data_IF_007112981262
#
_entry.id   IF_007112981262
#
_cell.length_a   1.000
_cell.length_b   1.000
_cell.length_c   1.000
_cell.angle_alpha   90.00
_cell.angle_beta   90.00
_cell.angle_gamma   90.00
#
_symmetry.space_group_name_H-M   'P 1'
#
loop_
_entity.id
_entity.type
_entity.pdbx_description
1 polymer ?
#
# COMPACT_ATOMS: atom_id res chain seq x y z
N UNK A 1 -11.14 11.57 29.80
CA UNK A 1 -11.79 11.45 28.56
C UNK A 1 -11.93 12.61 27.26
N UNK A 2 -12.74 13.49 28.23
CA UNK A 2 -12.27 14.89 26.58
C UNK A 2 -11.24 15.23 26.30
N UNK A 3 -9.74 15.22 26.87
CA UNK A 3 -8.66 15.71 26.63
C UNK A 3 -8.15 14.21 25.73
N UNK A 4 -8.71 13.33 25.18
CA UNK A 4 -8.24 12.68 24.77
C UNK A 4 -9.13 12.76 23.31
N UNK A 5 -10.26 12.80 23.53
CA UNK A 5 -10.85 12.96 22.27
C UNK A 5 -10.38 14.71 21.40
N UNK A 6 -9.95 15.53 22.01
CA UNK A 6 -9.22 16.58 21.90
C UNK A 6 -8.22 16.86 21.10
N UNK A 7 -7.45 15.18 21.23
CA UNK A 7 -6.22 14.94 20.95
C UNK A 7 -5.02 15.97 21.81
N UNK A 8 -5.80 16.35 23.14
CA UNK A 8 -4.60 16.85 23.67
C UNK A 8 -3.15 15.99 24.24
N UNK A 9 -2.54 16.76 24.73
CA UNK A 9 -0.63 15.95 25.52
C UNK A 9 -1.28 15.26 26.74
N UNK A 10 -1.69 13.73 26.85
CA UNK A 10 -2.05 13.32 28.13
C UNK A 10 -0.61 13.33 29.34
N UNK A 11 0.33 13.67 28.73
CA UNK A 11 1.78 14.51 29.87
C UNK A 11 1.06 15.53 30.54
N UNK A 12 0.13 16.68 30.12
CA UNK A 12 -0.26 17.91 30.87
C UNK A 12 -1.51 17.35 31.91
N UNK A 13 -2.18 16.23 31.39
CA UNK A 13 -3.40 16.12 32.75
C UNK A 13 -2.75 14.62 33.26
N UNK A 14 -1.95 13.83 33.68
CA UNK A 14 -1.25 12.87 34.28
C UNK A 14 -0.62 13.23 34.52
N UNK A 15 0.26 14.54 35.54
CA UNK A 15 1.31 14.96 35.84
C UNK A 15 1.60 14.12 36.85
N UNK A 16 2.65 13.25 37.29
CA UNK A 16 2.63 12.43 37.97
C UNK A 16 2.29 10.81 38.36
N UNK A 17 1.37 10.42 37.21
CA UNK A 17 0.33 9.21 36.73
C UNK A 17 0.72 8.86 35.79
N UNK A 18 2.13 9.49 34.67
CA UNK A 18 1.72 9.31 33.38
C UNK A 18 1.71 7.44 32.79
N UNK A 19 2.35 6.94 33.73
CA UNK A 19 2.13 5.16 33.34
C UNK A 19 0.46 4.75 33.74
N UNK A 20 -0.13 5.05 34.84
CA UNK A 20 -1.42 4.87 35.04
C UNK A 20 -2.23 5.56 33.85
N UNK A 21 -2.21 6.85 33.41
CA UNK A 21 -2.91 7.50 32.39
C UNK A 21 -2.72 6.02 31.13
N UNK A 22 -1.47 5.99 30.62
CA UNK A 22 -1.03 5.43 29.24
C UNK A 22 -1.71 3.89 29.44
N UNK A 23 -2.03 3.59 30.96
CA UNK A 23 -2.25 1.84 30.78
C UNK A 23 -3.86 2.48 30.84
N UNK A 24 -4.47 3.49 31.24
CA UNK A 24 -5.85 3.36 31.58
C UNK A 24 -6.35 3.76 30.03
N UNK A 25 -5.30 4.40 28.99
CA UNK A 25 -5.54 5.11 27.03
C UNK A 25 -5.42 3.32 26.81
N UNK A 26 -4.55 3.10 27.05
CA UNK A 26 -4.24 1.56 25.76
C UNK A 26 -5.57 0.29 26.46
N UNK A 27 -5.45 0.15 27.63
CA UNK A 27 -6.27 -0.45 28.01
C UNK A 27 -8.12 -0.43 28.07
N UNK A 28 -8.03 0.62 28.19
CA UNK A 28 -9.43 0.87 28.40
C UNK A 28 -10.31 1.75 27.18
N UNK A 29 -9.70 2.76 26.94
CA UNK A 29 -9.90 3.78 25.95
C UNK A 29 -9.54 3.65 24.34
N UNK A 30 -8.43 2.37 24.04
CA UNK A 30 -8.40 1.95 22.81
C UNK A 30 -8.94 0.64 22.52
N UNK A 31 -8.68 -0.40 23.77
CA UNK A 31 -9.19 -1.65 23.97
C UNK A 31 -10.65 -1.78 23.96
N UNK A 32 -10.72 -1.74 25.48
CA UNK A 32 -11.63 -2.04 26.05
C UNK A 32 -13.10 -1.58 25.83
N UNK A 33 -12.80 0.06 25.67
CA UNK A 33 -14.35 0.82 25.16
C UNK A 33 -15.47 0.62 23.66
N UNK A 34 -14.09 0.65 22.90
CA UNK A 34 -14.48 0.03 21.79
C UNK A 34 -15.32 -1.06 21.12
N UNK A 35 -14.53 -2.14 21.92
CA UNK A 35 -15.51 -3.46 21.90
C UNK A 35 -16.91 -3.24 22.85
N UNK A 36 -16.83 -2.72 23.66
CA UNK A 36 -17.89 -2.55 24.38
C UNK A 36 -19.19 -1.75 23.65
N UNK A 37 -18.93 -1.34 23.38
CA UNK A 37 -19.73 -0.18 22.51
C UNK A 37 -20.03 -0.92 20.77
N UNK A 38 -19.13 -1.77 20.91
CA UNK A 38 -19.61 -2.21 19.29
C UNK A 38 -20.14 -3.27 19.76
N UNK A 39 -20.28 -3.95 20.90
CA UNK A 39 -21.08 -5.43 21.76
C UNK A 39 -22.43 -4.60 22.16
N UNK A 40 -22.67 -3.54 22.48
CA UNK A 40 -23.90 -2.55 22.85
C UNK A 40 -24.41 -2.52 21.71
N UNK A 41 -24.02 -2.26 20.53
CA UNK A 41 -23.91 -1.77 19.29
C UNK A 41 -25.17 -3.26 18.61
N UNK A 42 -24.11 -3.89 18.41
CA UNK A 42 -24.72 -5.55 17.65
C UNK A 42 -25.95 -5.89 18.78
N UNK A 43 -25.86 -5.71 19.79
CA UNK A 43 -27.06 -6.43 20.54
C UNK A 43 -28.55 -5.61 20.86
N UNK A 44 -27.90 -4.07 20.38
CA UNK A 44 -29.33 -3.12 20.00
C UNK A 44 -30.24 -3.79 19.23
N UNK A 45 -29.52 -3.52 18.07
CA UNK A 45 -29.87 -3.56 16.35
C UNK A 45 -30.79 -4.86 16.42
N UNK A 46 -30.10 -6.47 17.19
CA UNK A 46 -30.39 -7.53 17.02
C UNK A 46 -31.41 -7.35 17.78
N UNK A 47 -31.80 -6.85 18.93
CA UNK A 47 -32.88 -7.00 19.62
C UNK A 47 -33.95 -5.64 19.22
N UNK A 48 -34.20 -4.63 17.93
CA UNK A 48 -34.72 -3.57 17.96
C UNK A 48 -35.04 -2.64 19.25
N UNK A 49 -33.69 -2.93 19.77
CA UNK A 49 -33.88 -1.50 20.91
C UNK A 49 -33.92 -0.06 20.47
N UNK A 50 -35.02 0.53 21.11
CA UNK A 50 -35.00 2.28 20.66
C UNK A 50 -34.83 3.00 22.15
N UNK A 51 -34.21 4.45 21.34
CA UNK A 51 -33.68 5.10 22.14
C UNK A 51 -34.46 6.46 22.44
N UNK A 52 -34.67 6.69 22.91
CA UNK A 52 -35.29 8.03 23.33
C UNK A 52 -36.53 8.14 23.33
N UNK A 53 -37.63 9.02 23.08
CA UNK A 53 -38.66 9.25 23.09
C UNK A 53 -39.66 9.08 22.09
N UNK A 54 -38.78 9.30 20.63
CA UNK A 54 -38.43 9.19 19.30
C UNK A 54 -38.76 7.74 18.42
N UNK A 55 -38.04 6.94 19.36
CA UNK A 55 -38.21 5.77 18.73
C UNK A 55 -37.32 5.38 18.53
N UNK A 56 -36.24 5.96 17.82
CA UNK A 56 -35.31 5.84 16.88
C UNK A 56 -34.25 4.33 17.19
N UNK A 57 -33.91 3.61 16.46
CA UNK A 57 -32.97 2.44 16.56
C UNK A 57 -31.81 3.10 16.53
N UNK A 58 -30.62 1.90 17.23
CA UNK A 58 -29.28 2.10 16.83
C UNK A 58 -28.51 2.67 15.56
N UNK A 59 -29.00 2.03 14.75
CA UNK A 59 -28.79 1.95 13.37
C UNK A 59 -29.24 3.53 12.93
N UNK A 60 -30.13 3.90 13.50
CA UNK A 60 -30.35 5.33 12.73
C UNK A 60 -28.88 6.41 13.20
N UNK A 61 -28.30 6.60 14.17
CA UNK A 61 -27.23 6.94 14.27
C UNK A 61 -26.31 6.52 13.89
N UNK A 62 -24.97 7.80 13.20
CA UNK A 62 -23.78 7.51 12.53
C UNK A 62 -22.77 6.87 13.76
N UNK A 63 -22.51 6.19 14.41
CA UNK A 63 -21.95 5.81 15.46
C UNK A 63 -20.17 5.34 15.46
N UNK A 64 -20.13 4.72 14.01
CA UNK A 64 -18.74 4.06 13.90
C UNK A 64 -18.26 5.59 13.79
N UNK A 65 -18.02 6.81 13.69
CA UNK A 65 -17.41 7.87 14.12
C UNK A 65 -17.48 8.11 15.18
N UNK A 66 -18.36 8.03 16.26
CA UNK A 66 -17.72 7.90 17.99
C UNK A 66 -16.93 6.77 18.44
N UNK A 67 -17.22 5.66 17.71
CA UNK A 67 -15.86 4.17 17.57
C UNK A 67 -14.88 5.00 17.12
N UNK A 68 -14.42 5.43 16.28
CA UNK A 68 -13.56 5.81 15.71
C UNK A 68 -12.55 7.00 16.70
N UNK A 69 -13.45 7.93 17.27
CA UNK A 69 -12.99 9.16 17.75
C UNK A 69 -12.71 8.47 19.20
N UNK A 70 -13.21 7.32 19.43
CA UNK A 70 -12.38 6.82 20.96
C UNK A 70 -11.60 6.03 20.51
N UNK A 71 -11.05 5.37 19.26
CA UNK A 71 -9.93 4.41 18.98
C UNK A 71 -8.91 5.58 19.05
N UNK A 72 -8.70 6.66 18.48
CA UNK A 72 -7.92 7.01 17.86
C UNK A 72 -7.49 8.32 18.93
N UNK A 73 -8.72 8.66 19.53
CA UNK A 73 -7.93 10.09 20.28
C UNK A 73 -8.38 11.03 19.37
N UNK A 74 -9.22 11.39 18.78
CA UNK A 74 -9.33 12.77 17.97
C UNK A 74 -10.72 12.84 17.15
N UNK A 75 -11.26 13.99 17.62
CA UNK A 75 -12.73 14.10 16.78
C UNK A 75 -12.44 14.49 15.41
N UNK A 76 -11.38 14.72 14.90
CA UNK A 76 -11.16 14.99 13.38
C UNK A 76 -11.28 13.89 12.94
N UNK A 77 -11.65 13.44 11.36
CA UNK A 77 -11.99 13.03 11.07
C UNK A 77 -10.72 12.59 10.20
N UNK A 78 -10.36 13.32 9.20
CA UNK A 78 -8.88 13.19 8.74
C UNK A 78 -7.11 12.67 9.17
N UNK A 79 -7.24 13.15 10.46
CA UNK A 79 -6.76 12.59 11.34
C UNK A 79 -7.25 11.19 11.92
N UNK A 80 -8.31 11.26 12.31
CA UNK A 80 -8.56 9.08 12.62
C UNK A 80 -8.23 8.33 11.32
N UNK A 81 -8.64 9.03 10.19
CA UNK A 81 -8.40 7.92 8.95
C UNK A 81 -6.78 7.76 8.58
N UNK A 82 -6.06 8.83 9.14
CA UNK A 82 -4.53 8.94 8.95
C UNK A 82 -4.02 7.46 10.25
N UNK A 83 -4.54 7.88 11.32
CA UNK A 83 -4.84 6.73 12.28
C UNK A 83 -4.75 4.93 11.89
N UNK A 84 -5.79 4.98 11.53
CA UNK A 84 -6.55 3.86 10.87
C UNK A 84 -5.56 3.42 9.12
N UNK A 85 -5.23 4.25 8.54
CA UNK A 85 -4.33 3.85 7.94
C UNK A 85 -2.57 3.60 8.13
N UNK A 86 -2.53 3.48 9.36
CA UNK A 86 -0.96 2.96 9.65
C UNK A 86 0.03 4.25 10.44
N UNK A 87 -0.78 5.22 10.74
CA UNK A 87 0.41 6.74 10.80
C UNK A 87 -0.08 6.41 12.52
N UNK A 88 0.73 5.44 12.72
CA UNK A 88 0.09 5.16 14.40
C UNK A 88 0.12 6.63 15.76
N UNK A 89 1.64 7.85 15.17
CA UNK A 89 1.48 8.65 16.00
C UNK A 89 0.08 9.54 16.20
N UNK A 90 -1.15 9.78 17.13
CA UNK A 90 -1.92 10.69 17.21
C UNK A 90 -1.68 12.01 17.00
N UNK A 91 -0.55 12.54 17.68
CA UNK A 91 -0.39 13.70 17.90
C UNK A 91 0.02 14.28 16.26
N UNK A 92 1.06 13.58 16.14
CA UNK A 92 1.44 13.77 14.49
C UNK A 92 0.91 13.83 13.53
N UNK A 93 -0.33 13.39 13.48
CA UNK A 93 -1.42 12.82 12.46
C UNK A 93 -2.19 13.91 12.80
N UNK A 94 -2.36 14.46 13.97
CA UNK A 94 -3.14 15.63 14.20
C UNK A 94 -2.85 16.81 13.80
N UNK A 95 -1.61 16.69 13.68
CA UNK A 95 -0.60 18.25 13.92
C UNK A 95 -0.55 18.31 12.33
N UNK A 96 -0.35 16.89 11.27
CA UNK A 96 -0.22 17.12 10.20
C UNK A 96 -1.61 17.56 9.19
N UNK A 97 -2.57 17.08 9.79
CA UNK A 97 -4.09 17.37 9.26
C UNK A 97 -3.81 19.37 9.42
N UNK A 98 -3.67 19.48 10.75
CA UNK A 98 -3.95 20.73 10.93
C UNK A 98 -3.24 21.65 10.15
N UNK A 99 -1.74 21.30 9.95
CA UNK A 99 -0.90 22.53 9.72
C UNK A 99 -1.03 22.52 7.58
N UNK A 100 -1.87 21.43 7.59
CA UNK A 100 -2.07 21.72 6.03
C UNK A 100 -3.73 21.73 5.25
N UNK A 101 -4.37 21.71 6.79
CA UNK A 101 -5.89 22.09 6.88
C UNK A 101 -6.60 21.09 5.75
N UNK A 102 -6.56 19.80 5.82
CA UNK A 102 -6.45 18.65 5.20
C UNK A 102 -8.06 18.37 5.61
N UNK A 103 -8.49 17.61 4.85
CA UNK A 103 -9.87 17.68 4.83
C UNK A 103 -10.78 16.30 3.89
N UNK A 104 -9.70 15.43 4.07
CA UNK A 104 -10.22 13.91 3.99
C UNK A 104 -10.89 13.25 4.38
N UNK A 105 -11.89 11.96 3.58
CA UNK A 105 -12.88 12.23 4.46
C UNK A 105 -12.95 10.26 4.10
N UNK A 106 -12.09 10.00 2.93
CA UNK A 106 -11.58 8.43 2.64
C UNK A 106 -10.47 8.06 2.32
N UNK A 107 -10.25 7.03 2.11
CA UNK A 107 -8.53 6.75 1.39
C UNK A 107 -8.22 7.17 0.50
N UNK A 108 -9.25 7.23 -0.48
CA UNK A 108 -8.65 7.71 -1.65
C UNK A 108 -8.38 9.37 -1.57
N UNK A 109 -8.93 10.09 -0.95
CA UNK A 109 -9.14 11.19 -0.64
C UNK A 109 -7.45 11.63 -0.06
N UNK A 110 -7.17 10.36 1.09
CA UNK A 110 -5.79 10.56 1.67
C UNK A 110 -4.98 10.50 0.74
N UNK A 111 -4.54 9.96 -0.16
CA UNK A 111 -3.73 9.04 -1.26
C UNK A 111 -3.14 10.45 -2.18
N UNK A 112 -4.53 11.51 -2.44
CA UNK A 112 -4.16 12.51 -3.16
C UNK A 112 -4.24 14.05 -2.68
N UNK A 113 -4.22 13.88 -1.02
CA UNK A 113 -3.89 14.50 -0.47
C UNK A 113 -2.50 14.60 -0.01
N UNK A 114 -1.88 13.39 0.49
CA UNK A 114 -0.37 12.53 0.45
C UNK A 114 -0.10 13.15 -1.29
N UNK A 115 -0.09 12.68 -2.34
CA UNK A 115 0.67 13.22 -2.93
C UNK A 115 0.44 14.84 -3.32
N UNK A 116 -0.07 16.00 -2.55
CA UNK A 116 -0.37 17.11 -3.07
C UNK A 116 1.05 18.10 -2.06
N UNK A 117 1.07 19.63 -3.55
CA UNK A 117 2.28 20.09 -2.79
C UNK A 117 2.36 20.15 -1.56
N UNK A 118 1.33 20.81 -0.49
CA UNK A 118 1.28 21.08 0.32
C UNK A 118 1.51 19.73 1.21
N UNK A 119 1.13 18.56 1.78
CA UNK A 119 1.63 17.67 2.12
C UNK A 119 2.94 17.19 1.72
N UNK A 120 3.59 17.18 0.66
CA UNK A 120 4.74 16.74 0.14
C UNK A 120 5.86 18.20 0.22
N UNK A 121 5.34 19.59 0.26
CA UNK A 121 6.61 20.36 0.71
C UNK A 121 6.74 20.49 2.34
N UNK A 122 5.78 19.92 3.45
CA UNK A 122 5.92 20.07 4.53
C UNK A 122 6.73 18.43 4.69
N UNK A 123 6.39 17.57 4.25
CA UNK A 123 7.07 16.13 4.62
C UNK A 123 8.90 16.47 3.61
N UNK A 124 9.04 17.64 2.99
CA UNK A 124 10.60 17.80 3.20
C UNK A 124 11.30 18.65 4.34
N UNK A 125 10.69 19.41 5.17
CA UNK A 125 11.08 19.49 6.60
C UNK A 125 11.54 18.47 7.27
N UNK A 126 12.97 18.94 7.47
CA UNK A 126 13.75 17.80 8.81
C UNK A 126 13.06 17.54 9.91
N UNK A 127 11.99 18.40 10.84
CA UNK A 127 11.36 17.78 11.87
C UNK A 127 10.29 18.23 11.85
N UNK A 128 9.37 17.56 10.44
CA UNK A 128 7.81 17.51 10.42
C UNK A 128 7.62 15.92 9.94
N UNK A 129 6.13 15.55 10.36
CA UNK A 129 4.91 16.54 11.47
C UNK A 129 5.88 16.98 13.03
N UNK A 130 6.67 15.76 13.35
CA UNK A 130 7.31 16.32 14.67
C UNK A 130 9.12 15.69 14.29
N UNK A 131 9.88 15.73 14.94
CA UNK A 131 10.86 15.86 14.77
C UNK A 131 11.53 14.28 15.57
N UNK A 132 10.62 13.50 16.68
CA UNK A 132 10.29 12.65 16.99
C UNK A 132 9.98 11.19 16.24
N UNK A 133 8.64 11.94 15.32
CA UNK A 133 7.77 10.92 14.63
C UNK A 133 7.90 11.45 13.20
N UNK A 134 9.35 12.13 12.58
CA UNK A 134 9.51 12.07 11.20
C UNK A 134 10.07 10.54 10.71
N UNK A 135 10.89 9.48 11.55
CA UNK A 135 10.98 8.49 10.59
C UNK A 135 9.40 7.62 10.52
N UNK A 136 8.87 7.59 11.12
CA UNK A 136 7.34 6.57 10.95
C UNK A 136 6.70 8.10 9.60
N UNK A 137 6.28 8.96 9.65
CA UNK A 137 6.28 9.88 8.67
C UNK A 137 6.93 9.23 7.48
N UNK A 138 7.81 8.77 7.63
CA UNK A 138 8.62 8.83 5.96
C UNK A 138 8.05 7.29 5.87
N UNK A 139 8.22 6.68 6.45
CA UNK A 139 7.77 4.91 6.69
C UNK A 139 6.80 4.94 5.90
N UNK A 140 6.05 5.74 6.90
CA UNK A 140 3.81 5.49 6.37
C UNK A 140 3.84 6.08 4.79
N UNK A 141 4.33 7.62 4.31
CA UNK A 141 4.55 7.73 2.83
C UNK A 141 4.76 6.57 2.15
N UNK A 142 6.18 5.92 2.51
CA UNK A 142 6.63 5.22 1.20
C UNK A 142 5.38 4.37 1.02
N UNK A 143 5.12 3.88 2.13
CA UNK A 143 3.87 2.75 2.09
C UNK A 143 2.96 2.79 0.90
N UNK A 144 2.44 4.07 1.12
CA UNK A 144 1.74 5.25 -0.77
C UNK A 144 2.36 5.25 -1.44
N UNK A 145 3.98 5.30 -1.80
CA UNK A 145 4.53 5.13 -3.09
C UNK A 145 4.07 4.57 -3.63
N UNK A 146 3.44 4.67 -4.85
CA UNK A 146 3.12 3.62 -6.14
C UNK A 146 4.32 2.46 -5.74
N UNK A 147 4.20 1.23 -6.15
CA UNK A 147 5.10 0.68 -6.05
C UNK A 147 5.78 0.84 -7.89
N UNK A 148 7.05 1.61 -8.08
CA UNK A 148 6.98 2.16 -9.12
C UNK A 148 6.46 1.83 -10.25
N UNK A 149 5.23 2.89 -10.06
CA UNK A 149 4.24 2.45 -11.63
C UNK A 149 4.70 2.58 -12.63
N UNK A 150 5.19 1.53 -12.88
CA UNK A 150 5.91 1.17 -14.57
C UNK A 150 4.21 0.45 -14.70
N UNK A 151 3.80 1.29 -15.58
CA UNK A 151 2.35 1.15 -16.52
C UNK A 151 2.97 0.10 -17.05
N UNK A 152 2.46 -1.33 -17.27
CA UNK A 152 2.35 -2.95 -17.90
C UNK A 152 2.21 -2.78 -19.07
N UNK A 153 3.49 -2.87 -20.36
CA UNK A 153 3.42 -2.06 -21.82
C UNK A 153 3.73 -3.57 -22.25
N UNK A 154 3.25 -3.65 -23.78
CA UNK A 154 3.16 -4.66 -24.29
C UNK A 154 4.16 -4.48 -25.57
N UNK A 155 5.53 -5.31 -25.66
CA UNK A 155 6.14 -4.65 -26.10
C UNK A 155 6.36 -6.45 -27.09
N UNK A 156 6.96 -5.86 -28.26
CA UNK A 156 7.02 -7.25 -29.47
C UNK A 156 8.63 -7.19 -30.01
N UNK A 157 9.14 -7.83 -30.18
CA UNK A 157 10.47 -8.06 -30.52
C UNK A 157 10.38 -9.29 -31.47
N UNK A 158 11.71 -8.99 -32.84
CA UNK A 158 11.99 -10.27 -33.04
C UNK A 158 14.17 -10.57 -32.58
N UNK A 159 14.26 -11.58 -32.25
CA UNK A 159 15.53 -11.85 -32.13
C UNK A 159 16.05 -13.09 -32.84
N UNK A 160 17.00 -13.05 -33.11
CA UNK A 160 18.44 -14.37 -33.39
C UNK A 160 18.43 -15.07 -32.40
N UNK A 161 18.99 -16.62 -33.00
CA UNK A 161 18.81 -17.22 -32.46
C UNK A 161 20.20 -18.24 -33.15
N UNK A 162 21.43 -18.35 -32.57
CA UNK A 162 21.93 -19.80 -32.76
C UNK A 162 21.80 -21.14 -32.36
N UNK A 163 21.37 -21.60 -33.29
CA UNK A 163 20.65 -23.02 -33.19
C UNK A 163 21.57 -23.72 -32.37
N UNK A 164 21.73 -24.92 -32.24
CA UNK A 164 22.59 -25.78 -32.01
C UNK A 164 22.28 -26.89 -33.03
N UNK A 165 23.78 -27.66 -33.39
CA UNK A 165 23.05 -28.77 -34.71
C UNK A 165 21.45 -29.50 -34.51
N UNK A 166 21.14 -29.93 -35.33
CA UNK A 166 19.78 -30.19 -35.43
C UNK A 166 19.11 -30.28 -34.30
N UNK A 167 18.74 -29.08 -33.61
CA UNK A 167 18.51 -28.86 -32.53
C UNK A 167 17.04 -27.49 -32.50
N UNK A 168 16.70 -26.60 -34.18
CA UNK A 168 16.00 -25.60 -34.61
C UNK A 168 14.00 -26.29 -34.85
N UNK A 169 13.88 -26.22 -34.05
CA UNK A 169 12.20 -26.58 -34.28
C UNK A 169 11.17 -25.98 -35.12
N UNK A 170 10.15 -26.89 -35.49
CA UNK A 170 9.49 -25.65 -36.28
C UNK A 170 8.62 -24.90 -36.33
N UNK A 171 8.46 -23.94 -36.93
CA UNK A 171 7.39 -22.47 -36.89
C UNK A 171 6.20 -23.01 -35.98
N UNK A 172 6.21 -21.56 -35.00
CA UNK A 172 5.18 -21.66 -33.70
C UNK A 172 5.74 -22.39 -33.17
N UNK A 173 6.86 -22.74 -32.70
CA UNK A 173 6.98 -23.87 -31.90
C UNK A 173 7.25 -23.06 -30.56
N UNK A 174 6.82 -23.02 -29.48
CA UNK A 174 7.00 -22.40 -28.30
C UNK A 174 8.27 -22.81 -27.43
N UNK A 175 8.66 -21.79 -27.13
CA UNK A 175 10.48 -21.20 -26.55
C UNK A 175 10.28 -20.86 -25.52
N UNK A 176 11.34 -20.84 -24.14
CA UNK A 176 11.25 -20.58 -22.91
C UNK A 176 12.83 -19.67 -23.17
N UNK A 177 13.02 -18.31 -22.51
CA UNK A 177 14.41 -17.51 -22.74
C UNK A 177 14.76 -17.79 -21.15
N UNK A 178 16.09 -18.22 -20.79
CA UNK A 178 16.39 -18.38 -20.01
C UNK A 178 17.98 -17.77 -19.98
N UNK A 179 18.45 -18.07 -18.53
CA UNK A 179 20.43 -17.52 -18.56
C UNK A 179 20.62 -18.65 -17.72
N UNK A 180 21.52 -19.34 -18.94
CA UNK A 180 22.39 -20.07 -18.74
C UNK A 180 23.83 -19.97 -18.06
N UNK A 181 24.56 -19.90 -17.28
CA UNK A 181 25.80 -19.67 -16.91
C UNK A 181 25.76 -17.80 -16.92
N UNK A 182 25.09 -17.26 -16.75
CA UNK A 182 25.02 -16.30 -16.86
C UNK A 182 24.50 -15.48 -18.19
N UNK A 183 24.59 -16.37 -19.56
CA UNK A 183 24.01 -15.79 -20.91
C UNK A 183 23.06 -16.18 -21.37
N UNK A 184 22.26 -15.38 -21.95
CA UNK A 184 20.90 -15.51 -22.76
C UNK A 184 20.77 -16.85 -23.53
N UNK A 185 19.68 -17.84 -23.30
CA UNK A 185 19.40 -19.14 -23.82
C UNK A 185 18.42 -19.42 -24.52
N UNK A 186 17.86 -19.89 -25.46
CA UNK A 186 16.64 -20.38 -25.62
C UNK A 186 16.30 -21.87 -25.04
N UNK A 187 15.63 -22.22 -24.51
CA UNK A 187 14.91 -23.90 -24.26
C UNK A 187 13.34 -23.80 -24.76
N UNK A 188 13.59 -25.27 -24.74
CA UNK A 188 12.08 -26.22 -24.93
C UNK A 188 11.33 -26.19 -24.24
N UNK A 189 10.04 -26.36 -24.36
CA UNK A 189 9.18 -26.55 -23.20
C UNK A 189 9.29 -27.34 -21.74
N UNK A 190 10.55 -28.65 -22.34
CA UNK A 190 10.69 -29.38 -21.04
C UNK A 190 11.96 -29.41 -20.72
N UNK A 191 12.95 -28.18 -20.74
CA UNK A 191 14.27 -27.25 -20.75
C UNK A 191 15.44 -27.86 -21.60
N UNK A 192 15.10 -28.41 -22.34
CA UNK A 192 16.70 -28.74 -23.41
C UNK A 192 17.04 -27.64 -23.81
N UNK A 193 18.29 -27.45 -23.95
CA UNK A 193 18.56 -25.80 -24.66
C UNK A 193 18.69 -26.33 -25.78
N UNK A 194 18.29 -25.53 -26.70
CA UNK A 194 18.07 -25.17 -28.21
C UNK A 194 18.88 -24.49 -28.83
N UNK A 195 19.47 -23.21 -28.30
CA UNK A 195 20.46 -22.55 -28.88
C UNK A 195 20.58 -21.40 -27.77
N UNK A 196 21.63 -20.48 -28.39
CA UNK A 196 22.16 -19.05 -27.73
C UNK A 196 21.38 -18.00 -28.32
N UNK A 197 20.43 -17.07 -27.49
CA UNK A 197 19.54 -15.90 -27.73
C UNK A 197 20.86 -15.21 -28.08
N UNK A 198 20.91 -14.19 -29.25
CA UNK A 198 21.59 -13.15 -29.57
C UNK A 198 21.35 -11.90 -29.27
N UNK A 199 20.63 -11.82 -28.45
CA UNK A 199 19.69 -10.62 -27.94
C UNK A 199 20.12 -9.97 -25.94
N UNK A 200 20.63 -9.57 -25.64
CA UNK A 200 21.13 -8.78 -24.88
C UNK A 200 19.58 -9.40 -23.60
N UNK A 201 19.16 -10.28 -23.32
CA UNK A 201 18.11 -10.17 -22.38
C UNK A 201 18.26 -10.00 -21.12
N UNK A 202 17.21 -9.38 -20.23
CA UNK A 202 17.36 -8.49 -19.22
C UNK A 202 17.19 -9.55 -18.04
N UNK A 203 18.12 -9.78 -17.11
CA UNK A 203 17.92 -11.28 -16.59
C UNK A 203 17.60 -10.44 -15.16
N UNK A 204 17.38 -9.08 -14.84
CA UNK A 204 16.23 -8.63 -13.87
C UNK A 204 14.71 -8.04 -14.33
N UNK A 205 14.57 -8.88 -15.73
CA UNK A 205 13.31 -8.21 -15.97
C UNK A 205 12.08 -8.99 -14.93
N UNK A 206 10.52 -7.91 -14.38
CA UNK A 206 10.16 -8.18 -14.20
C UNK A 206 8.50 -8.86 -14.35
N UNK A 207 8.30 -8.82 -15.79
CA UNK A 207 7.19 -9.41 -16.68
C UNK A 207 7.50 -10.60 -17.51
N UNK A 208 5.97 -10.92 -17.98
CA UNK A 208 6.23 -12.15 -18.87
C UNK A 208 6.83 -12.02 -20.02
N UNK A 209 7.22 -13.06 -20.74
CA UNK A 209 8.01 -13.28 -22.09
C UNK A 209 7.04 -14.49 -22.57
N UNK A 210 6.48 -13.91 -23.86
CA UNK A 210 5.88 -15.32 -24.88
C UNK A 210 6.75 -15.13 -25.89
N UNK A 211 7.40 -16.44 -26.07
CA UNK A 211 7.88 -16.31 -27.71
C UNK A 211 8.22 -17.64 -28.17
N UNK A 212 7.86 -17.70 -29.70
CA UNK A 212 7.79 -18.92 -30.59
C UNK A 212 8.76 -18.41 -31.85
N UNK A 213 8.72 -19.85 -32.04
CA UNK A 213 10.13 -20.10 -33.31
C UNK A 213 9.55 -19.23 -34.50
N UNK A 214 10.29 -18.74 -35.17
CA UNK A 214 9.11 -18.02 -36.36
C UNK A 214 9.60 -18.75 -37.69
N UNK A 215 8.72 -18.38 -38.94
CA UNK A 215 9.32 -19.29 -39.97
C UNK A 215 10.13 -18.67 -40.65
N UNK A 216 11.00 -17.11 -40.60
CA UNK A 216 12.19 -16.96 -40.56
C UNK A 216 13.10 -17.66 -40.00
N UNK A 217 14.31 -18.52 -40.66
CA UNK A 217 15.43 -19.07 -40.01
C UNK A 217 15.67 -18.59 -39.13
N UNK A 218 16.00 -19.21 -38.26
CA UNK A 218 17.36 -18.51 -36.72
C UNK A 218 16.81 -17.44 -36.39
N UNK A 219 15.28 -17.13 -36.10
CA UNK A 219 14.38 -16.29 -35.68
C UNK A 219 13.80 -16.86 -34.45
N UNK A 220 13.47 -15.89 -33.28
CA UNK A 220 12.30 -16.31 -32.73
C UNK A 220 11.38 -14.98 -32.47
N UNK A 221 9.93 -15.24 -32.67
CA UNK A 221 9.11 -13.77 -32.28
C UNK A 221 8.79 -13.82 -30.75
N UNK A 222 9.26 -12.61 -29.84
CA UNK A 222 8.78 -12.59 -28.62
C UNK A 222 7.39 -11.32 -28.29
N UNK A 223 7.10 -11.45 -27.68
CA UNK A 223 5.80 -10.77 -26.71
C UNK A 223 6.48 -10.83 -25.19
N UNK A 224 6.36 -9.35 -24.82
CA UNK A 224 6.80 -9.03 -23.45
C UNK A 224 5.44 -8.12 -23.01
N UNK A 225 5.35 -8.81 -21.79
CA UNK A 225 4.34 -8.00 -20.84
C UNK A 225 4.75 -7.59 -19.70
N UNK A 226 5.43 -6.11 -19.28
CA UNK A 226 5.79 -5.77 -18.40
C UNK A 226 6.30 -4.35 -17.97
N UNK A 227 6.68 -4.34 -16.88
CA UNK A 227 7.45 -2.58 -16.18
C UNK A 227 8.15 -2.22 -17.09
N UNK A 228 9.09 -2.43 -17.64
CA UNK A 228 10.43 -1.86 -17.96
C UNK A 228 10.63 -2.61 -19.87
N UNK A 229 12.02 -2.52 -20.03
CA UNK A 229 12.08 -3.11 -21.34
C UNK A 229 12.96 -4.87 -21.13
N UNK A 230 12.59 -5.30 -22.13
CA UNK A 230 12.76 -6.88 -22.12
C UNK A 230 14.46 -6.71 -22.19
N UNK A 231 15.06 -6.15 -23.46
CA UNK A 231 16.51 -5.68 -23.06
C UNK A 231 17.40 -4.91 -22.17
N UNK A 232 18.45 -5.44 -22.24
CA UNK A 232 19.55 -3.91 -21.45
C UNK A 232 19.46 -3.30 -22.47
N UNK A 233 19.43 -1.99 -21.71
CA UNK A 233 19.72 -0.99 -22.83
C UNK A 233 21.22 -0.42 -22.30
#
# INVERSE_FOLDING_TARGET
>A
MRCWLLGQHLANVAAGQEAEALQFVEGGLVYRLPWAMEAIRVRGIANGDVIGDMGLQLDDFELALALAAVETGTLNRSAEILIQAGFTSRLAAIKAVNDTAATFSNAFELQQWLASDAATALSALPDWPTAETKPMWNSFVQGFAPPKASVWKEHRYSAWVSWRPDSEQAADTPVRLYHLNGEPAVLSCDGLHLGDLQAPLNPARRGVVRASVMEEPGKISLTYLGPDDLWLV
#
